data_IF_308440452190
#
_entry.id   IF_308440452190
#
_cell.length_a   1.000
_cell.length_b   1.000
_cell.length_c   1.000
_cell.angle_alpha   90.00
_cell.angle_beta   90.00
_cell.angle_gamma   90.00
#
_symmetry.space_group_name_H-M   'P 1'
#
loop_
_entity.id
_entity.type
_entity.pdbx_description
1 polymer ?
#
# COMPACT_ATOMS: atom_id res chain seq x y z
N UNK A 1 1.78 -24.29 5.10
CA UNK A 1 2.27 -23.70 3.36
C UNK A 1 2.21 -22.52 3.28
N UNK A 2 3.67 -22.19 2.81
CA UNK A 2 4.49 -20.98 2.88
C UNK A 2 4.05 -19.65 1.64
N UNK A 3 2.32 -20.39 1.14
CA UNK A 3 2.09 -19.59 0.40
C UNK A 3 1.07 -18.32 0.53
N UNK A 4 1.39 -17.69 1.53
CA UNK A 4 1.09 -16.51 2.22
C UNK A 4 2.02 -15.45 2.45
N UNK A 5 3.04 -15.94 2.32
CA UNK A 5 4.09 -14.92 2.73
C UNK A 5 4.20 -13.89 1.74
N UNK A 6 3.96 -12.85 1.53
CA UNK A 6 4.11 -11.85 0.84
C UNK A 6 5.71 -11.50 1.32
N UNK A 7 6.97 -11.87 1.38
CA UNK A 7 8.02 -11.73 1.10
C UNK A 7 8.35 -10.47 0.28
N UNK A 8 8.53 -9.67 0.70
CA UNK A 8 9.48 -8.71 -0.21
C UNK A 8 10.60 -8.76 0.32
N UNK A 9 11.02 -9.88 0.41
CA UNK A 9 13.14 -9.99 0.13
C UNK A 9 13.45 -9.17 -0.62
N UNK A 10 13.92 -8.13 -0.47
CA UNK A 10 14.94 -7.52 -1.09
C UNK A 10 16.52 -8.23 -0.36
N UNK A 11 17.04 -8.75 -1.25
CA UNK A 11 18.35 -9.27 -0.67
C UNK A 11 19.36 -8.14 -1.71
N UNK A 12 19.86 -7.67 -1.46
CA UNK A 12 21.41 -6.76 -1.32
C UNK A 12 22.71 -7.52 -1.63
N UNK A 13 22.92 -8.94 -2.34
CA UNK A 13 23.52 -10.12 -1.81
C UNK A 13 24.31 -10.43 -0.55
N UNK A 14 23.13 -10.16 0.73
CA UNK A 14 23.70 -11.04 1.55
C UNK A 14 24.65 -9.71 2.97
N UNK A 15 24.12 -8.47 2.35
CA UNK A 15 24.61 -7.64 3.40
C UNK A 15 23.14 -6.82 3.81
N UNK A 16 22.49 -6.75 3.69
CA UNK A 16 20.66 -6.05 4.34
C UNK A 16 19.24 -6.95 3.65
N UNK A 17 18.99 -6.98 4.65
CA UNK A 17 17.81 -7.98 4.56
C UNK A 17 15.87 -7.28 4.95
N UNK A 18 15.34 -6.92 4.35
CA UNK A 18 14.06 -6.66 4.64
C UNK A 18 12.56 -7.86 4.56
N UNK A 19 12.17 -7.64 5.45
CA UNK A 19 11.03 -8.79 6.00
C UNK A 19 9.81 -7.97 5.86
N UNK A 20 8.39 -7.84 5.12
CA UNK A 20 7.45 -7.38 5.66
C UNK A 20 6.53 -8.70 5.58
N UNK A 21 5.88 -8.69 6.72
CA UNK A 21 4.59 -9.83 6.36
C UNK A 21 2.92 -9.33 7.17
N UNK A 22 1.99 -9.96 6.48
CA UNK A 22 0.58 -9.28 6.90
C UNK A 22 0.00 -10.23 7.29
N UNK A 23 -0.26 -10.79 9.16
CA UNK A 23 -1.01 -11.52 9.43
C UNK A 23 -2.09 -12.57 8.96
N UNK A 24 -2.68 -11.49 8.46
CA UNK A 24 -4.55 -11.85 8.43
C UNK A 24 -4.24 -12.66 7.25
N UNK A 25 -3.65 -12.99 6.27
CA UNK A 25 -3.47 -14.03 5.39
C UNK A 25 -3.01 -14.81 5.49
N UNK A 26 -2.00 -14.83 6.75
CA UNK A 26 -1.16 -16.10 7.26
C UNK A 26 -2.45 -17.17 8.42
N UNK A 27 -3.53 -16.01 8.85
CA UNK A 27 -4.28 -16.68 9.92
C UNK A 27 -5.78 -17.19 8.99
N UNK A 28 -6.32 -18.24 10.01
CA UNK A 28 -7.62 -18.55 8.78
C UNK A 28 -7.64 -18.75 7.32
N UNK A 29 -6.88 -19.15 6.76
CA UNK A 29 -7.08 -19.61 5.11
C UNK A 29 -8.24 -20.17 4.84
N UNK A 30 -9.24 -21.13 5.72
CA UNK A 30 -10.02 -22.10 4.97
C UNK A 30 -11.39 -21.73 5.60
N UNK A 31 -11.58 -20.65 6.71
CA UNK A 31 -13.02 -19.98 6.96
C UNK A 31 -13.81 -19.83 6.06
N UNK A 32 -14.97 -20.78 5.27
CA UNK A 32 -16.06 -20.24 4.46
C UNK A 32 -16.63 -18.94 5.08
N UNK A 33 -16.32 -18.58 5.84
CA UNK A 33 -17.00 -17.55 6.69
C UNK A 33 -15.83 -16.12 6.03
N UNK A 34 -15.27 -16.43 4.91
CA UNK A 34 -14.24 -15.00 4.31
C UNK A 34 -15.14 -14.90 2.61
N UNK A 35 -15.59 -13.59 2.95
CA UNK A 35 -16.37 -12.64 2.09
C UNK A 35 -15.42 -11.39 1.47
N UNK A 36 -15.45 -10.86 -0.07
CA UNK A 36 -14.83 -9.48 -0.02
C UNK A 36 -15.79 -8.68 0.85
N UNK A 37 -16.62 -8.54 1.15
CA UNK A 37 -17.43 -7.61 2.33
C UNK A 37 -17.41 -7.55 3.51
N UNK A 38 -17.47 -8.82 4.14
CA UNK A 38 -16.86 -8.79 5.12
C UNK A 38 -15.28 -8.07 5.72
N UNK A 39 -14.25 -8.39 4.54
CA UNK A 39 -12.93 -8.20 4.26
C UNK A 39 -13.08 -6.64 4.41
N UNK A 40 -13.34 -5.73 3.46
CA UNK A 40 -13.59 -4.36 3.63
C UNK A 40 -14.73 -3.79 4.18
N UNK A 41 -15.64 -4.81 5.34
CA UNK A 41 -16.19 -4.00 6.27
C UNK A 41 -17.59 -3.72 6.23
N UNK A 42 -18.25 -4.13 4.94
CA UNK A 42 -19.15 -3.69 4.44
C UNK A 42 -20.14 -4.94 4.65
N UNK A 43 -21.02 -4.98 5.78
CA UNK A 43 -21.64 -6.09 5.53
C UNK A 43 -23.44 -6.12 6.42
N UNK A 44 -24.80 -7.09 6.34
CA UNK A 44 -26.20 -6.82 6.51
C UNK A 44 -26.07 -7.18 8.16
N UNK A 45 -26.26 -6.57 8.79
CA UNK A 45 -26.63 -6.93 10.78
C UNK A 45 -27.87 -7.81 10.51
N UNK A 46 -28.39 -8.26 11.73
CA UNK A 46 -29.28 -9.51 11.82
C UNK A 46 -31.08 -8.74 11.81
N UNK A 47 -30.63 -7.48 11.12
CA UNK A 47 -32.04 -6.91 10.94
C UNK A 47 -32.16 -6.75 9.42
N UNK A 48 -30.64 -6.99 8.80
CA UNK A 48 -30.50 -7.31 7.10
C UNK A 48 -30.42 -5.55 6.86
N UNK A 49 -29.89 -4.68 7.81
CA UNK A 49 -29.50 -3.28 7.16
C UNK A 49 -28.06 -3.31 6.99
N UNK A 50 -27.57 -2.54 6.09
CA UNK A 50 -26.17 -2.69 5.33
C UNK A 50 -25.56 -1.62 6.36
N UNK A 51 -24.44 -2.13 7.49
CA UNK A 51 -23.47 -1.81 8.08
C UNK A 51 -22.12 -1.63 7.31
N UNK A 52 -21.55 -0.46 7.86
CA UNK A 52 -20.00 -0.51 7.77
C UNK A 52 -19.31 -0.62 9.13
N UNK A 53 -18.16 -1.27 8.93
CA UNK A 53 -16.93 -1.44 10.21
C UNK A 53 -16.09 -1.31 9.59
N UNK A 54 -15.69 0.67 10.38
CA UNK A 54 -14.72 1.22 10.32
C UNK A 54 -13.52 1.09 10.45
N UNK A 55 -13.45 -0.54 11.27
CA UNK A 55 -11.85 -0.89 11.93
C UNK A 55 -11.37 -2.23 11.30
N UNK A 56 -12.83 -2.46 9.83
CA UNK A 56 -12.00 -3.65 8.76
C UNK A 56 -10.84 -3.26 8.32
N UNK A 57 -10.11 -1.87 8.59
CA UNK A 57 -8.64 -1.64 7.80
C UNK A 57 -7.74 -2.63 8.95
N UNK A 58 -8.15 -2.71 10.21
CA UNK A 58 -7.00 -3.05 10.67
C UNK A 58 -6.83 -4.80 10.32
N UNK A 59 -7.23 -5.43 9.35
CA UNK A 59 -6.62 -6.78 8.78
C UNK A 59 -6.07 -6.55 7.67
N UNK A 60 -5.49 -5.23 7.32
CA UNK A 60 -4.52 -4.82 6.29
C UNK A 60 -2.83 -4.51 7.21
N UNK A 61 -3.16 -5.02 9.15
CA UNK A 61 -2.04 -4.47 9.47
C UNK A 61 -0.82 -5.29 9.03
N UNK A 62 0.53 -4.58 9.08
CA UNK A 62 1.78 -5.41 8.48
C UNK A 62 2.92 -4.70 9.40
N UNK A 63 3.39 -6.09 9.70
CA UNK A 63 4.63 -6.28 10.20
C UNK A 63 6.07 -5.62 9.16
N UNK A 64 7.04 -4.87 9.78
CA UNK A 64 8.19 -5.02 9.09
C UNK A 64 9.64 -5.32 10.18
N UNK A 65 10.52 -6.24 9.49
CA UNK A 65 11.55 -6.42 9.84
C UNK A 65 12.90 -6.09 9.00
N UNK A 66 14.07 -5.59 9.39
CA UNK A 66 15.38 -5.06 8.69
C UNK A 66 16.48 -4.68 9.33
N UNK A 67 16.98 -5.93 8.48
CA UNK A 67 18.81 -5.23 8.87
C UNK A 67 19.52 -4.86 7.85
N UNK A 68 20.20 -3.96 8.31
CA UNK A 68 20.89 -3.23 7.07
C UNK A 68 22.24 -3.00 7.60
N UNK A 69 23.28 -3.32 6.91
CA UNK A 69 24.62 -3.20 7.28
C UNK A 69 24.88 -2.24 6.16
N UNK A 70 25.23 -0.88 6.56
CA UNK A 70 25.86 0.40 4.90
C UNK A 70 26.88 1.52 6.19
N UNK A 71 26.93 1.96 5.24
CA UNK A 71 27.87 3.55 5.66
C UNK A 71 26.85 4.26 5.91
N UNK A 72 26.95 4.93 6.92
CA UNK A 72 26.01 6.14 7.11
C UNK A 72 27.11 7.67 7.30
N UNK A 73 26.20 8.75 6.22
CA UNK A 73 27.25 9.64 6.44
C UNK A 73 27.63 10.38 7.99
N UNK A 74 28.71 11.11 7.71
CA UNK A 74 29.62 11.14 8.86
C UNK A 74 30.48 10.15 9.33
N UNK A 75 29.59 8.63 9.58
CA UNK A 75 30.60 7.33 10.02
C UNK A 75 31.50 7.16 9.36
N UNK A 76 32.98 6.61 9.77
CA UNK A 76 34.17 5.92 9.09
C UNK A 76 33.76 4.04 8.64
N UNK A 77 33.41 3.94 9.72
CA UNK A 77 32.65 2.46 9.22
C UNK A 77 31.35 2.47 8.73
N UNK A 78 31.35 1.09 8.29
CA UNK A 78 29.78 0.76 8.34
C UNK A 78 29.64 0.23 9.44
N UNK A 79 27.58 0.32 9.79
CA UNK A 79 27.26 0.12 11.03
C UNK A 79 25.90 -0.64 10.96
N UNK A 80 26.34 -1.80 11.62
CA UNK A 80 24.55 -2.43 11.72
C UNK A 80 23.47 -2.08 12.01
N UNK A 81 22.55 -2.19 11.64
CA UNK A 81 21.28 -1.65 12.23
C UNK A 81 19.97 -1.86 11.96
N UNK A 82 19.02 -2.37 12.90
CA UNK A 82 18.58 -3.02 13.08
C UNK A 82 16.93 -2.06 13.23
N UNK A 83 15.87 -2.79 12.21
CA UNK A 83 14.70 -2.09 12.40
C UNK A 83 13.37 -2.95 12.56
N UNK A 84 12.37 -2.17 13.39
CA UNK A 84 11.67 -3.21 13.19
C UNK A 84 9.75 -2.04 13.59
N UNK A 85 8.84 -2.53 12.10
CA UNK A 85 8.01 -1.44 12.02
C UNK A 85 6.63 -1.80 12.06
N UNK A 86 5.64 -1.13 12.43
CA UNK A 86 3.91 -1.82 11.65
C UNK A 86 3.43 -0.50 11.09
N UNK A 87 2.65 -1.30 10.64
CA UNK A 87 1.41 0.21 9.87
C UNK A 87 -0.10 -0.64 9.66
N UNK A 88 -1.01 0.12 9.60
CA UNK A 88 -2.13 -0.24 9.85
C UNK A 88 -3.18 0.86 8.92
N UNK A 89 -4.60 0.45 8.78
CA UNK A 89 -5.45 0.91 8.40
C UNK A 89 -6.17 1.14 9.19
N UNK A 90 -6.53 2.39 10.14
CA UNK A 90 -7.25 2.30 11.62
C UNK A 90 -8.41 2.30 11.07
N UNK A 91 -8.89 3.60 9.82
CA UNK A 91 -10.12 3.67 9.44
C UNK A 91 -10.38 3.52 8.32
N UNK A 92 -11.40 3.43 8.11
CA UNK A 92 -11.89 3.10 6.33
C UNK A 92 -13.64 2.74 6.47
N UNK A 93 -13.49 3.63 5.54
CA UNK A 93 -14.89 4.12 5.23
C UNK A 93 -15.28 3.96 4.07
N UNK A 94 -16.82 2.66 3.36
CA UNK A 94 -17.11 3.05 1.65
C UNK A 94 -18.20 3.69 1.51
N UNK A 95 -18.62 3.82 0.40
CA UNK A 95 -19.80 4.24 0.09
C UNK A 95 -20.73 2.48 0.22
N UNK A 96 -21.07 2.08 1.47
CA UNK A 96 -21.85 0.70 1.39
C UNK A 96 -22.81 0.00 0.51
N UNK A 97 -23.46 1.10 0.37
CA UNK A 97 -24.89 0.93 -0.92
C UNK A 97 -24.20 0.32 -2.18
N UNK A 98 -22.95 1.53 -3.00
CA UNK A 98 -22.51 1.08 -3.82
C UNK A 98 -21.69 -0.10 -4.06
N UNK A 99 -21.02 -0.61 -3.16
CA UNK A 99 -20.57 -1.51 -2.79
C UNK A 99 -21.16 -2.98 -2.64
N UNK A 100 -21.98 -2.75 -1.89
CA UNK A 100 -23.10 -3.77 -2.09
C UNK A 100 -23.76 -3.81 -3.30
N UNK A 101 -24.18 -3.02 -3.67
CA UNK A 101 -24.86 -3.49 -5.09
C UNK A 101 -23.88 -3.80 -6.21
N UNK A 102 -23.19 -3.16 -6.78
CA UNK A 102 -21.72 -3.78 -7.23
C UNK A 102 -21.69 -5.21 -7.45
N UNK A 103 -21.14 -5.99 -5.64
CA UNK A 103 -20.95 -7.09 -5.04
C UNK A 103 -21.86 -7.63 -5.58
N UNK A 104 -23.53 -7.76 -5.52
CA UNK A 104 -24.26 -8.52 -5.54
C UNK A 104 -24.87 -8.23 -7.04
N UNK A 105 -24.83 -7.50 -8.05
CA UNK A 105 -24.56 -7.36 -9.71
C UNK A 105 -23.77 -8.35 -9.89
N UNK A 106 -22.82 -8.23 -9.29
CA UNK A 106 -21.85 -8.94 -9.58
C UNK A 106 -21.94 -10.48 -9.50
N UNK A 107 -22.60 -11.04 -8.55
CA UNK A 107 -22.57 -11.89 -8.18
C UNK A 107 -23.71 -12.60 -8.92
N UNK A 108 -24.69 -11.79 -9.19
CA UNK A 108 -25.79 -12.34 -9.81
C UNK A 108 -25.10 -12.72 -11.58
N UNK A 109 -24.70 -11.82 -12.14
CA UNK A 109 -23.69 -11.65 -13.31
C UNK A 109 -23.30 -13.31 -13.46
N UNK A 110 -22.66 -13.32 -12.43
CA UNK A 110 -21.51 -15.28 -12.78
C UNK A 110 -22.56 -16.18 -12.21
N UNK A 111 -23.45 -15.77 -11.68
CA UNK A 111 -24.77 -16.91 -11.21
C UNK A 111 -25.48 -17.60 -12.90
N UNK A 112 -25.07 -16.73 -13.91
CA UNK A 112 -25.49 -17.45 -15.09
C UNK A 112 -24.45 -18.20 -15.76
N UNK A 113 -23.59 -18.64 -15.37
CA UNK A 113 -22.01 -19.16 -15.50
C UNK A 113 -23.12 -20.54 -14.99
N UNK A 114 -23.77 -21.57 -15.45
CA UNK A 114 -23.80 -23.01 -15.03
C UNK A 114 -23.18 -23.87 -15.49
N UNK A 115 -22.61 -24.53 -14.71
CA UNK A 115 -21.59 -25.66 -14.94
C UNK A 115 -22.65 -27.32 -14.84
N UNK A 116 -22.50 -27.22 -16.20
CA UNK A 116 -23.79 -28.75 -16.32
C UNK A 116 -23.63 -29.91 -15.49
N UNK A 117 -24.01 -30.64 -15.54
CA UNK A 117 -24.28 -31.91 -14.57
C UNK A 117 -23.46 -32.89 -15.21
N UNK A 118 -22.76 -33.00 -16.20
CA UNK A 118 -22.20 -34.20 -16.93
C UNK A 118 -20.75 -33.75 -16.59
N UNK A 119 -20.38 -32.35 -16.27
CA UNK A 119 -19.06 -31.97 -15.66
C UNK A 119 -18.79 -32.05 -14.25
N UNK A 120 -20.25 -31.68 -13.59
CA UNK A 120 -20.29 -32.06 -11.71
C UNK A 120 -19.66 -33.58 -11.61
N UNK A 121 -20.32 -34.17 -12.49
CA UNK A 121 -20.40 -35.90 -12.40
C UNK A 121 -18.71 -36.33 -11.74
N UNK A 122 -18.26 -35.65 -13.34
CA UNK A 122 -16.51 -35.68 -13.58
C UNK A 122 -15.97 -35.74 -12.74
N UNK A 123 -16.38 -34.88 -11.40
CA UNK A 123 -15.14 -34.02 -10.44
C UNK A 123 -14.42 -33.16 -10.69
N UNK A 124 -13.92 -32.03 -9.96
CA UNK A 124 -13.18 -31.26 -9.74
C UNK A 124 -12.17 -30.79 -10.59
N UNK A 125 -11.77 -31.84 -11.30
CA UNK A 125 -10.74 -31.17 -12.65
C UNK A 125 -11.16 -31.02 -13.78
N UNK A 126 -12.37 -31.73 -13.59
CA UNK A 126 -13.34 -31.21 -14.98
C UNK A 126 -14.24 -29.94 -14.66
N UNK A 127 -14.47 -29.60 -13.38
CA UNK A 127 -15.41 -28.37 -13.02
C UNK A 127 -14.39 -27.59 -13.36
N UNK A 128 -12.63 -27.50 -13.24
CA UNK A 128 -11.88 -26.41 -13.14
C UNK A 128 -11.91 -26.22 -14.90
N UNK A 129 -11.70 -27.58 -15.58
CA UNK A 129 -11.50 -27.76 -17.07
C UNK A 129 -12.13 -26.46 -17.34
N UNK A 130 -13.73 -26.46 -17.27
CA UNK A 130 -14.71 -26.10 -17.52
C UNK A 130 -15.23 -24.18 -17.41
N UNK A 131 -14.29 -24.18 -15.97
CA UNK A 131 -14.22 -22.57 -15.69
C UNK A 131 -13.32 -21.90 -16.69
N UNK A 132 -12.01 -22.69 -16.95
CA UNK A 132 -10.87 -22.18 -17.59
C UNK A 132 -10.80 -22.07 -19.03
N UNK A 133 -12.11 -22.77 -19.85
CA UNK A 133 -12.90 -22.71 -20.96
C UNK A 133 -13.77 -21.75 -21.51
N UNK A 134 -14.53 -21.51 -20.10
CA UNK A 134 -15.18 -20.00 -19.69
C UNK A 134 -14.65 -18.64 -19.50
N UNK A 135 -13.18 -18.99 -19.56
CA UNK A 135 -12.82 -17.58 -18.93
C UNK A 135 -12.94 -16.51 -19.45
N UNK A 136 -12.58 -16.41 -21.20
CA UNK A 136 -13.49 -15.32 -21.91
C UNK A 136 -14.68 -14.93 -21.57
N UNK A 137 -15.86 -15.57 -21.19
CA UNK A 137 -17.34 -14.96 -21.07
C UNK A 137 -16.92 -14.90 -19.73
N UNK A 138 -16.97 -15.33 -18.55
CA UNK A 138 -16.32 -14.88 -17.13
C UNK A 138 -15.73 -13.34 -17.01
N UNK A 139 -14.80 -13.67 -18.23
CA UNK A 139 -13.83 -11.86 -18.08
C UNK A 139 -14.83 -10.77 -18.58
N UNK A 140 -15.87 -11.77 -19.80
CA UNK A 140 -16.68 -10.15 -20.86
C UNK A 140 -17.56 -9.89 -19.46
N UNK A 141 -18.52 -10.56 -18.64
CA UNK A 141 -19.47 -10.83 -17.85
C UNK A 141 -18.99 -9.61 -16.40
N UNK A 142 -17.42 -9.97 -15.87
CA UNK A 142 -16.86 -9.22 -14.85
C UNK A 142 -16.63 -7.55 -14.98
N UNK A 143 -15.75 -7.73 -17.04
CA UNK A 143 -15.85 -6.34 -17.72
C UNK A 143 -16.40 -4.63 -17.06
N UNK A 144 -17.90 -5.04 -16.66
CA UNK A 144 -18.37 -3.94 -16.24
C UNK A 144 -18.50 -3.46 -14.27
N UNK A 145 -17.92 -4.26 -13.84
CA UNK A 145 -17.70 -4.41 -12.54
C UNK A 145 -16.00 -4.66 -12.22
N UNK A 146 -15.11 -4.13 -13.28
CA UNK A 146 -13.48 -3.70 -13.05
C UNK A 146 -13.65 -1.93 -12.47
N UNK A 147 -14.73 -1.42 -12.56
CA UNK A 147 -14.48 -0.18 -11.78
C UNK A 147 -14.01 -0.15 -10.41
N UNK A 148 -13.01 -0.52 -10.15
CA UNK A 148 -12.77 -0.11 -8.60
C UNK A 148 -13.23 0.92 -7.94
N UNK A 149 -13.75 0.62 -6.63
CA UNK A 149 -14.29 1.80 -5.69
C UNK A 149 -13.67 1.88 -4.57
N UNK A 150 -13.12 3.13 -4.36
CA UNK A 150 -11.96 3.39 -3.33
C UNK A 150 -12.75 3.66 -2.24
N UNK A 151 -12.39 3.59 -0.72
CA UNK A 151 -13.01 4.06 0.26
C UNK A 151 -13.10 5.87 0.25
N UNK A 152 -14.54 6.12 0.64
CA UNK A 152 -14.57 7.31 0.87
C UNK A 152 -13.88 7.94 1.64
N UNK A 153 -12.97 7.51 2.47
CA UNK A 153 -12.10 8.15 3.72
C UNK A 153 -11.17 6.64 4.22
N UNK A 154 -10.29 7.01 4.39
CA UNK A 154 -9.19 6.20 4.86
C UNK A 154 -7.79 6.72 6.00
N UNK A 155 -8.16 6.65 7.22
CA UNK A 155 -6.66 6.74 8.12
C UNK A 155 -5.75 5.76 8.25
N UNK A 156 -4.39 5.88 7.80
CA UNK A 156 -3.65 4.74 7.99
C UNK A 156 -2.34 5.46 9.02
N UNK A 157 -2.12 4.83 9.71
CA UNK A 157 -1.12 4.76 11.14
C UNK A 157 -0.18 3.97 10.69
N UNK A 158 1.36 4.35 11.03
CA UNK A 158 2.41 3.46 10.69
C UNK A 158 3.62 4.11 11.93
N UNK A 159 4.27 3.24 12.71
CA UNK A 159 5.38 3.50 13.30
C UNK A 159 6.38 2.82 12.90
N UNK A 160 7.74 3.30 13.71
CA UNK A 160 8.56 2.04 13.16
C UNK A 160 9.91 2.51 14.37
N UNK A 161 10.68 1.58 14.31
CA UNK A 161 12.19 2.15 15.15
C UNK A 161 13.33 1.24 14.89
N UNK A 162 14.17 2.22 14.91
CA UNK A 162 15.29 1.13 14.31
C UNK A 162 16.90 1.61 15.29
N UNK A 163 17.08 0.64 15.86
CA UNK A 163 18.90 1.12 16.66
C UNK A 163 20.14 0.87 15.62
N UNK A 164 21.27 1.50 15.95
CA UNK A 164 22.62 1.37 15.33
C UNK A 164 23.30 1.34 16.11
N UNK A 165 24.05 0.20 16.24
CA UNK A 165 25.45 0.49 17.19
C UNK A 165 26.23 1.29 17.10
N UNK A 166 26.77 2.04 18.21
CA UNK A 166 27.88 3.19 17.99
C UNK A 166 29.29 2.71 17.65
N UNK A 167 29.49 1.68 17.89
CA UNK A 167 30.80 1.07 17.65
C UNK A 167 30.45 -0.54 17.16
N UNK A 168 31.95 -0.99 16.53
CA UNK A 168 31.63 -2.67 16.07
C UNK A 168 31.14 -3.33 17.20
N UNK A 169 30.77 -3.08 18.55
CA UNK A 169 30.69 -3.89 19.64
C UNK A 169 29.30 -3.79 20.67
N UNK A 170 28.40 -4.79 20.87
CA UNK A 170 27.16 -4.75 21.40
C UNK A 170 27.70 -3.65 23.22
N UNK A 171 29.02 -3.20 23.89
CA UNK A 171 29.37 -2.63 24.60
C UNK A 171 29.63 -1.45 24.28
N UNK A 172 29.25 -0.83 23.04
CA UNK A 172 29.96 0.56 22.92
C UNK A 172 28.28 1.36 23.38
N UNK A 173 27.41 1.14 23.51
CA UNK A 173 25.90 1.55 23.74
C UNK A 173 24.95 1.60 22.13
N UNK A 174 23.60 2.19 21.87
CA UNK A 174 23.21 2.01 20.69
C UNK A 174 22.93 3.91 20.43
N UNK A 175 22.24 4.06 18.99
CA UNK A 175 22.02 5.30 19.12
C UNK A 175 20.28 4.57 18.44
N UNK A 176 19.44 5.31 18.29
CA UNK A 176 17.99 4.94 18.23
C UNK A 176 17.05 6.28 17.70
N UNK A 177 16.73 6.02 16.70
CA UNK A 177 15.40 6.79 15.54
C UNK A 177 14.04 5.88 15.68
N UNK A 178 13.33 6.83 16.31
CA UNK A 178 11.75 6.50 16.10
C UNK A 178 10.90 7.49 15.14
N UNK A 179 9.99 6.98 14.53
CA UNK A 179 9.20 7.38 13.49
C UNK A 179 7.90 6.98 13.34
N UNK A 180 6.97 8.20 13.49
CA UNK A 180 5.35 7.29 13.61
C UNK A 180 5.22 8.80 12.27
N UNK A 181 3.90 8.05 11.47
CA UNK A 181 3.25 8.48 10.49
C UNK A 181 1.84 7.98 10.29
N UNK A 182 0.95 9.37 10.36
CA UNK A 182 -0.29 9.15 9.75
C UNK A 182 -0.62 9.83 8.69
N UNK A 183 -1.60 9.14 7.82
CA UNK A 183 -1.80 9.96 6.72
C UNK A 183 -3.57 9.57 6.68
N UNK A 184 -4.17 10.50 6.14
CA UNK A 184 -5.92 10.01 5.67
C UNK A 184 -6.01 10.76 4.49
N UNK A 185 -6.55 9.83 3.66
CA UNK A 185 -7.00 10.18 2.15
C UNK A 185 -8.07 10.22 1.77
N UNK A 186 -8.90 10.99 1.36
CA UNK A 186 -10.48 10.89 0.87
C UNK A 186 -10.88 11.03 -0.57
N UNK A 187 -11.48 10.00 -1.04
CA UNK A 187 -12.11 10.12 -2.23
C UNK A 187 -12.94 10.46 -2.81
N UNK A 188 -12.81 10.95 -4.27
CA UNK A 188 -14.41 11.13 -4.81
C UNK A 188 -14.22 10.85 -6.10
N UNK A 189 -15.05 10.40 -6.84
CA UNK A 189 -15.28 9.65 -8.22
C UNK A 189 -15.99 10.90 -8.69
N UNK A 190 -14.95 11.56 -9.94
CA UNK A 190 -14.99 12.51 -10.87
C UNK A 190 -16.36 12.35 -12.11
N UNK A 191 -16.47 10.92 -12.77
CA UNK A 191 -17.14 10.87 -13.59
C UNK A 191 -18.74 9.52 -13.39
N UNK A 192 -19.61 9.72 -11.81
CA UNK A 192 -20.24 8.58 -11.81
C UNK A 192 -21.40 8.74 -12.78
N UNK A 193 -21.54 7.42 -12.76
CA UNK A 193 -22.68 7.28 -13.78
C UNK A 193 -22.52 7.15 -15.43
N UNK A 194 -20.66 7.33 -15.33
CA UNK A 194 -20.59 7.22 -16.86
C UNK A 194 -19.87 6.11 -17.79
N UNK A 195 -20.30 5.53 -18.72
CA UNK A 195 -19.79 3.97 -19.48
C UNK A 195 -18.51 4.42 -19.39
N UNK A 196 -17.27 5.73 -18.85
CA UNK A 196 -15.98 5.35 -18.89
C UNK A 196 -15.96 4.24 -18.49
N UNK A 197 -14.51 3.21 -19.00
CA UNK A 197 -14.21 2.05 -18.25
C UNK A 197 -13.60 2.05 -16.81
N UNK A 198 -12.93 3.01 -16.66
CA UNK A 198 -12.28 3.04 -15.20
C UNK A 198 -13.14 4.42 -14.33
N UNK A 199 -13.28 4.34 -13.08
CA UNK A 199 -13.61 5.35 -12.32
C UNK A 199 -12.52 6.40 -12.22
N UNK A 200 -12.35 7.60 -12.32
CA UNK A 200 -11.49 8.69 -12.36
C UNK A 200 -12.33 9.19 -10.70
N UNK A 201 -10.98 9.75 -10.32
CA UNK A 201 -10.89 10.20 -8.95
C UNK A 201 -9.89 11.23 -8.73
N UNK A 202 -10.60 12.13 -7.84
CA UNK A 202 -10.22 13.44 -6.95
C UNK A 202 -9.58 12.85 -5.38
N UNK A 203 -8.47 12.39 -5.05
CA UNK A 203 -7.60 12.31 -4.43
C UNK A 203 -7.76 13.78 -3.06
N UNK A 204 -7.53 13.80 -2.11
CA UNK A 204 -7.28 14.68 -0.75
C UNK A 204 -6.95 14.09 0.50
N UNK A 205 -5.25 13.83 -0.04
CA UNK A 205 -4.17 13.46 1.80
C UNK A 205 -3.80 14.69 2.26
N UNK A 206 -4.13 14.17 3.86
CA UNK A 206 -3.61 15.06 4.86
C UNK A 206 -2.41 14.42 5.25
N UNK A 207 -1.42 14.76 5.54
CA UNK A 207 -0.30 13.84 6.46
C UNK A 207 -0.12 14.40 7.28
N UNK A 208 0.58 13.76 8.66
CA UNK A 208 1.18 14.26 9.61
C UNK A 208 2.64 12.83 9.97
N UNK A 209 3.89 13.57 10.34
CA UNK A 209 5.07 12.67 10.71
C UNK A 209 5.66 13.38 11.65
N UNK A 210 6.06 12.41 12.59
CA UNK A 210 7.42 12.15 13.77
C UNK A 210 8.18 11.61 13.60
N UNK A 211 9.33 12.18 13.73
CA UNK A 211 10.69 11.73 13.51
C UNK A 211 11.55 12.06 14.31
N UNK A 212 12.36 10.93 15.22
CA UNK A 212 13.19 11.37 16.34
C UNK A 212 14.73 10.64 16.09
N UNK A 213 15.80 10.88 15.54
CA UNK A 213 16.91 10.37 15.03
C UNK A 213 18.34 11.01 15.50
N UNK A 214 18.36 10.08 16.29
CA UNK A 214 19.38 9.85 16.77
C UNK A 214 21.13 9.10 15.92
N UNK A 215 20.50 8.75 14.27
CA UNK A 215 21.63 8.27 13.63
C UNK A 215 23.02 9.43 13.63
N UNK A 216 22.90 11.14 13.91
CA UNK A 216 23.33 11.82 13.09
C UNK A 216 25.11 11.82 14.38
N UNK A 217 25.86 12.76 13.65
CA UNK A 217 27.24 12.30 14.45
C UNK A 217 27.86 13.71 14.41
N UNK A 218 28.57 14.05 15.15
CA UNK A 218 28.85 15.33 14.73
C UNK A 218 30.53 15.34 14.36
N UNK A 219 31.26 16.60 14.02
CA UNK A 219 32.63 16.67 13.95
C UNK A 219 34.05 16.08 14.84
N UNK A 220 32.93 15.60 16.12
CA UNK A 220 34.07 14.90 17.48
C UNK A 220 33.37 13.94 17.47
N UNK A 221 33.19 13.05 16.72
CA UNK A 221 32.03 11.51 16.94
C UNK A 221 31.58 12.05 17.62
N UNK A 222 30.47 12.38 18.48
CA UNK A 222 29.81 12.66 19.54
C UNK A 222 27.86 12.53 18.11
N UNK A 223 27.45 11.35 19.02
CA UNK A 223 26.33 11.53 18.49
C UNK A 223 25.36 12.67 18.87
N UNK A 224 24.02 12.97 17.97
CA UNK A 224 23.01 13.63 18.94
C UNK A 224 21.88 13.55 18.12
N UNK A 225 20.91 13.57 18.50
CA UNK A 225 19.33 13.51 18.12
C UNK A 225 18.66 14.80 17.52
N UNK A 226 18.26 14.17 16.60
CA UNK A 226 17.01 15.82 15.46
C UNK A 226 15.88 14.95 15.83
N UNK A 227 15.15 16.19 16.14
CA UNK A 227 13.37 15.81 15.90
C UNK A 227 12.89 16.59 14.41
N UNK A 228 11.71 16.18 13.68
CA UNK A 228 11.44 16.64 12.96
C UNK A 228 9.73 16.63 12.97
N UNK A 229 8.93 17.30 13.11
CA UNK A 229 7.26 17.12 12.96
C UNK A 229 6.98 17.76 11.55
N UNK A 230 6.55 16.91 10.70
CA UNK A 230 6.10 17.35 9.43
C UNK A 230 4.69 17.36 9.13
N UNK A 231 4.30 18.21 8.70
CA UNK A 231 2.18 18.43 8.62
C UNK A 231 2.32 18.66 6.95
N UNK A 232 1.38 18.21 6.20
CA UNK A 232 1.03 18.67 4.67
C UNK A 232 0.03 17.85 4.14
N UNK A 233 -0.39 17.67 3.02
CA UNK A 233 -1.53 17.19 2.15
C UNK A 233 -0.66 17.37 0.72
N UNK A 234 -1.45 16.41 -0.12
CA UNK A 234 -1.60 16.49 -0.81
C UNK A 234 -2.40 16.48 -2.11
N UNK A 235 -3.10 16.39 -2.71
CA UNK A 235 -3.96 16.47 -3.78
C UNK A 235 -3.55 15.85 -5.30
N UNK A 236 -3.82 14.74 -5.41
CA UNK A 236 -4.10 13.77 -6.78
C UNK A 236 -5.28 14.18 -7.50
N UNK A 237 -5.61 13.82 -8.68
CA UNK A 237 -6.22 13.46 -10.24
C UNK A 237 -6.03 12.09 -10.52
N UNK A 238 -6.91 11.36 -10.36
CA UNK A 238 -7.14 9.98 -11.11
C UNK A 238 -7.24 9.93 -12.51
N UNK A 239 -7.03 9.86 -14.01
CA UNK A 239 -7.77 9.45 -15.03
C UNK A 239 -7.47 8.57 -15.91
N UNK A 240 -8.21 7.31 -15.36
CA UNK A 240 -7.98 6.23 -15.85
C UNK A 240 -6.42 5.68 -16.20
N UNK A 241 -5.21 6.16 -17.53
CA UNK A 241 -4.05 5.81 -16.97
C UNK A 241 -3.45 7.17 -16.36
N UNK A 242 -3.45 8.35 -16.41
CA UNK A 242 -3.23 9.47 -16.38
C UNK A 242 -3.23 9.78 -14.83
N UNK A 243 -2.28 10.32 -13.90
CA UNK A 243 -2.43 10.81 -12.69
C UNK A 243 -1.43 11.70 -12.56
N UNK A 244 -2.45 12.72 -11.82
CA UNK A 244 -1.59 14.07 -11.94
C UNK A 244 -1.53 14.30 -10.31
N UNK A 245 -0.48 14.82 -9.43
CA UNK A 245 -0.19 15.12 -7.81
C UNK A 245 0.13 16.09 -7.48
N UNK A 246 0.15 16.86 -6.55
CA UNK A 246 0.97 18.24 -6.26
C UNK A 246 0.56 17.96 -4.37
N UNK A 247 2.00 18.01 -3.96
CA UNK A 247 2.19 17.55 -3.01
C UNK A 247 3.05 18.95 -2.00
N UNK A 248 2.11 19.24 -1.03
CA UNK A 248 3.01 20.23 0.03
C UNK A 248 3.48 19.92 1.56
N UNK A 249 4.64 19.84 1.82
CA UNK A 249 4.67 19.54 3.55
C UNK A 249 5.71 20.43 4.35
N UNK A 250 5.07 21.01 5.25
CA UNK A 250 5.69 21.83 6.47
C UNK A 250 6.63 21.09 7.03
N UNK A 251 7.73 21.13 7.37
CA UNK A 251 8.35 20.36 8.35
C UNK A 251 8.76 21.55 9.62
N UNK A 252 8.81 21.00 10.69
CA UNK A 252 9.33 21.88 12.09
C UNK A 252 10.25 20.72 12.66
N UNK A 253 11.32 21.31 13.67
CA UNK A 253 11.61 20.62 14.56
C UNK A 253 13.55 21.60 14.37
N UNK A 254 14.08 20.46 14.60
CA UNK A 254 15.73 20.99 14.78
C UNK A 254 15.96 22.15 13.63
N UNK A 255 15.71 21.39 12.12
CA UNK A 255 15.62 22.65 11.30
C UNK A 255 13.82 22.89 10.90
N UNK A 256 13.72 24.15 10.09
CA UNK A 256 12.50 24.26 9.74
C UNK A 256 12.83 23.79 8.23
N UNK A 257 12.06 23.57 7.20
CA UNK A 257 11.65 23.17 5.93
C UNK A 257 10.62 23.37 5.47
N UNK A 258 10.34 22.96 3.98
CA UNK A 258 9.24 22.81 3.29
C UNK A 258 9.36 21.59 1.62
N UNK A 259 8.77 21.22 1.29
CA UNK A 259 9.00 19.96 0.77
C UNK A 259 7.15 20.30 -0.40
N UNK A 260 7.63 20.63 -1.60
CA UNK A 260 7.17 21.30 -2.36
C UNK A 260 7.00 20.30 -4.19
N UNK A 261 6.45 19.47 -4.29
CA UNK A 261 6.53 18.42 -5.08
C UNK A 261 5.52 17.63 -6.32
N UNK A 262 5.57 18.36 -7.00
CA UNK A 262 4.17 17.51 -8.40
C UNK A 262 5.07 15.91 -8.55
N UNK A 263 3.91 15.45 -9.11
CA UNK A 263 3.99 13.83 -9.93
C UNK A 263 2.80 13.75 -11.36
N UNK A 264 3.50 13.20 -11.90
CA UNK A 264 2.83 12.67 -13.38
C UNK A 264 2.90 11.15 -13.45
N UNK A 265 1.88 10.37 -13.60
CA UNK A 265 2.18 9.40 -13.76
C UNK A 265 1.66 8.68 -14.79
N UNK A 266 1.91 8.08 -15.53
CA UNK A 266 1.52 7.20 -17.06
C UNK A 266 1.37 6.15 -17.21
N UNK A 267 0.08 4.92 -16.99
CA UNK A 267 0.54 3.70 -17.13
C UNK A 267 0.06 3.51 -18.97
N UNK A 268 1.00 2.70 -19.36
CA UNK A 268 1.25 2.55 -20.40
C UNK A 268 0.13 1.10 -20.64
N UNK A 269 0.57 0.02 -19.85
CA UNK A 269 -0.46 -1.07 -19.83
C UNK A 269 -0.40 -1.65 -18.31
N UNK A 270 -0.88 -2.91 -17.80
CA UNK A 270 -0.49 -3.51 -16.53
C UNK A 270 0.65 -3.73 -16.02
N UNK A 271 1.55 -3.40 -16.95
CA UNK A 271 3.00 -3.87 -16.11
C UNK A 271 3.89 -3.24 -16.65
N UNK A 272 3.82 -2.12 -17.37
CA UNK A 272 4.73 -0.54 -17.35
C UNK A 272 3.69 0.62 -17.68
N UNK A 273 4.24 1.28 -16.59
CA UNK A 273 4.10 2.98 -16.49
C UNK A 273 4.89 3.73 -16.16
N UNK A 274 5.17 4.67 -16.70
CA UNK A 274 6.36 6.06 -16.76
C UNK A 274 5.66 6.98 -15.58
N UNK A 275 6.55 7.66 -14.89
CA UNK A 275 6.29 8.24 -14.02
C UNK A 275 7.69 10.08 -13.95
N UNK A 276 7.20 11.23 -13.66
CA UNK A 276 7.71 11.82 -13.29
C UNK A 276 7.30 12.75 -12.16
N UNK A 277 8.54 13.24 -11.70
CA UNK A 277 8.29 14.21 -10.73
C UNK A 277 9.32 15.28 -10.48
N UNK A 278 8.50 16.78 -9.86
CA UNK A 278 9.48 18.27 -10.06
C UNK A 278 8.77 18.40 -8.96
N UNK A 279 9.98 19.59 -8.26
CA UNK A 279 10.13 20.20 -7.33
C UNK A 279 10.95 20.51 -6.01
N UNK A 280 10.51 20.86 -5.02
CA UNK A 280 11.77 21.32 -3.68
C UNK A 280 11.30 20.32 -2.77
N UNK A 281 12.98 19.06 -2.29
CA UNK A 281 12.84 18.51 -0.98
C UNK A 281 12.81 19.19 -0.08
N UNK A 282 12.73 18.41 0.78
CA UNK A 282 13.61 19.12 2.10
C UNK A 282 15.16 19.17 2.07
N UNK A 283 15.42 21.03 2.37
CA UNK A 283 16.84 21.09 2.62
C UNK A 283 17.03 21.81 3.44
N UNK A 284 18.29 22.29 3.46
CA UNK A 284 18.62 23.19 4.22
C UNK A 284 19.03 25.05 3.85
N UNK A 285 19.53 24.38 2.54
CA UNK A 285 20.31 25.49 1.53
C UNK A 285 18.75 25.89 0.56
N UNK A 286 18.84 26.78 -0.22
CA UNK A 286 18.18 27.68 -0.77
C UNK A 286 18.16 26.93 -2.17
N UNK A 287 19.23 26.05 -3.00
CA UNK A 287 18.61 25.51 -4.25
C UNK A 287 18.27 24.03 -4.10
N UNK A 288 17.36 23.45 -4.47
CA UNK A 288 16.81 22.07 -3.77
C UNK A 288 15.99 21.67 -4.82
N UNK A 289 16.34 22.33 -6.26
CA UNK A 289 15.47 21.48 -7.54
C UNK A 289 15.64 20.70 -7.96
N UNK A 290 14.58 19.12 -7.59
CA UNK A 290 14.28 18.06 -7.93
C UNK A 290 13.35 17.75 -8.78
N UNK A 291 14.24 16.52 -9.88
CA UNK A 291 13.69 16.23 -11.33
C UNK A 291 13.82 15.29 -11.24
N UNK A 292 12.77 13.98 -11.13
CA UNK A 292 12.93 12.97 -11.11
C UNK A 292 12.11 12.23 -12.29
N UNK A 293 12.93 11.03 -13.37
CA UNK A 293 12.07 10.34 -14.15
C UNK A 293 12.13 8.90 -13.91
N UNK A 294 11.62 8.13 -13.79
CA UNK A 294 11.23 6.86 -13.77
C UNK A 294 10.32 6.29 -14.63
N UNK A 295 10.75 4.32 -14.73
CA UNK A 295 10.02 3.23 -15.43
C UNK A 295 9.70 2.65 -14.65
N UNK A 296 8.20 2.44 -14.09
CA UNK A 296 8.31 1.00 -13.28
C UNK A 296 7.94 0.14 -14.47
N UNK A 297 8.56 -1.37 -14.36
CA UNK A 297 7.82 -2.54 -15.21
C UNK A 297 7.79 -3.74 -14.51
N UNK A 298 7.05 -4.00 -14.83
CA UNK A 298 6.65 -5.88 -13.70
C UNK A 298 6.39 -6.72 -15.16
N UNK A 299 7.14 -8.04 -14.59
CA UNK A 299 7.67 -9.18 -14.52
C UNK A 299 6.22 -9.50 -14.88
N UNK A 300 5.09 -10.13 -15.49
CA UNK A 300 4.04 -10.63 -15.37
C UNK A 300 3.97 -12.26 -16.12
N UNK A 301 5.16 -13.33 -15.34
CA UNK A 301 4.77 -14.72 -15.57
C UNK A 301 3.74 -15.79 -15.41
N UNK A 302 2.45 -14.97 -15.36
CA UNK A 302 1.62 -15.98 -15.10
C UNK A 302 0.38 -15.50 -15.56
N UNK A 303 -0.34 -16.00 -16.83
CA UNK A 303 -1.57 -16.60 -16.75
C UNK A 303 -2.13 -16.75 -15.37
N UNK A 304 -2.96 -16.50 -14.65
CA UNK A 304 -3.47 -16.79 -13.53
C UNK A 304 -4.72 -18.17 -14.04
N UNK A 305 -4.70 -19.15 -14.09
CA UNK A 305 -5.74 -20.17 -14.23
C UNK A 305 -6.53 -20.45 -13.16
N UNK A 306 -7.65 -20.49 -12.58
CA UNK A 306 -8.65 -20.65 -11.69
C UNK A 306 -8.20 -22.51 -11.50
N UNK A 307 -7.94 -22.06 -10.05
CA UNK A 307 -7.63 -23.32 -9.05
C UNK A 307 -8.62 -23.35 -8.07
N UNK A 308 -9.17 -24.43 -8.41
CA UNK A 308 -10.54 -24.46 -6.60
C UNK A 308 -9.23 -25.42 -5.95
#
# INVERSE_FOLDING_TARGET
NFKALALHALDNFGESFSIEATPYFLINQESKNRTYQKYIGVMKDDSGELKQNPFSGLKTTTISLAYVDKEFSGLIDERKTYSIGARTTLLRFYNKDKVHKNTEAMATALSNIVVPQSVLIEGEEAIQNYYNEKQDEINALLKPFEKTIKPIFRLDVAAGYSTMFKENSISSGTADRIGAWLTSETSLILNEGSDAKTNNYFNLFVTARYVEDGFNMNANDDFFTTYYRDFGGKIDFEFGKLTFGYEYISRNGTFNSERSVGNIMYSINKDISISGGFGKDFSVTDDNLLTIFGIHWGLNTGNSKVKL
#
